data_IF_369557007310
#
_entry.id   IF_369557007310
#
_cell.length_a   1.000
_cell.length_b   1.000
_cell.length_c   1.000
_cell.angle_alpha   90.00
_cell.angle_beta   90.00
_cell.angle_gamma   90.00
#
_symmetry.space_group_name_H-M   'P 1'
#
loop_
_entity.id
_entity.type
_entity.pdbx_description
1 polymer ?
#
# COMPACT_ATOMS: atom_id res chain seq x y z
N UNK A 1 -8.13 0.80 -11.62
CA UNK A 1 -7.48 1.03 -10.35
C UNK A 1 -7.07 2.55 -10.33
N UNK A 2 -6.15 3.29 -11.07
CA UNK A 2 -6.09 4.35 -11.11
C UNK A 2 -5.10 5.26 -9.50
N UNK A 3 -4.79 3.92 -8.91
CA UNK A 3 -3.75 4.61 -7.87
C UNK A 3 -2.33 5.19 -7.38
N UNK A 4 -1.59 5.10 -8.70
CA UNK A 4 -0.35 5.24 -9.09
C UNK A 4 -0.29 6.60 -8.33
N UNK A 5 -1.02 7.60 -8.90
CA UNK A 5 -0.88 9.41 -7.98
C UNK A 5 -0.87 9.37 -6.78
N UNK A 6 -1.79 8.67 -6.63
CA UNK A 6 -1.92 8.43 -4.83
C UNK A 6 -0.31 7.31 -4.27
N UNK A 7 0.18 6.67 -4.58
CA UNK A 7 0.92 5.86 -4.37
C UNK A 7 2.26 6.69 -4.12
N UNK A 8 2.56 7.48 -5.28
CA UNK A 8 3.62 8.36 -5.51
C UNK A 8 3.67 9.58 -4.97
N UNK A 9 2.34 10.09 -4.48
CA UNK A 9 2.18 11.10 -4.03
C UNK A 9 2.70 11.58 -2.29
N UNK A 10 3.08 12.77 -2.30
CA UNK A 10 4.02 13.43 -0.87
C UNK A 10 3.31 14.37 -0.83
N UNK A 11 2.91 14.48 0.57
CA UNK A 11 2.25 15.91 1.39
C UNK A 11 3.04 16.16 2.55
N UNK A 12 2.81 17.75 2.97
CA UNK A 12 3.21 17.91 4.11
C UNK A 12 2.03 16.93 5.83
N UNK A 13 2.96 16.64 6.50
CA UNK A 13 2.36 15.82 7.73
C UNK A 13 2.46 16.92 8.44
N UNK A 14 0.94 17.73 9.17
CA UNK A 14 0.92 18.12 10.07
C UNK A 14 0.25 17.56 11.68
N UNK A 15 1.17 16.74 12.17
CA UNK A 15 1.55 15.96 13.20
C UNK A 15 0.29 15.97 14.43
N UNK A 16 0.31 17.74 14.94
CA UNK A 16 -0.67 18.55 16.01
C UNK A 16 -1.78 18.21 15.13
N UNK A 17 -2.26 18.38 13.94
CA UNK A 17 -3.61 18.53 13.50
C UNK A 17 -4.64 17.12 13.60
N UNK A 18 -3.18 16.14 12.59
CA UNK A 18 -4.04 14.49 12.55
C UNK A 18 -4.24 14.28 14.17
N UNK A 19 -3.45 14.58 15.28
CA UNK A 19 -3.77 14.06 16.61
C UNK A 19 -5.16 14.71 17.18
N UNK A 20 -4.80 15.70 16.65
CA UNK A 20 -6.71 16.69 17.30
C UNK A 20 -7.40 15.90 16.12
N UNK A 21 -7.39 15.52 14.91
CA UNK A 21 -8.55 14.66 14.04
C UNK A 21 -8.98 13.55 14.73
N UNK A 22 -8.21 12.55 15.51
CA UNK A 22 -8.06 11.57 16.15
C UNK A 22 -8.91 11.36 17.38
N UNK A 23 -8.26 12.85 18.39
CA UNK A 23 -8.97 12.89 19.44
C UNK A 23 -10.41 13.10 19.81
N UNK A 24 -10.43 13.82 18.80
CA UNK A 24 -12.28 14.32 18.62
C UNK A 24 -12.95 13.34 17.38
N UNK A 25 -12.74 12.47 16.84
CA UNK A 25 -13.00 11.48 15.83
C UNK A 25 -14.30 10.87 16.86
N UNK A 26 -16.02 11.29 15.96
CA UNK A 26 -17.03 10.71 16.50
C UNK A 26 -17.01 9.19 16.36
N UNK A 27 -17.56 8.61 17.00
CA UNK A 27 -17.93 7.06 16.95
C UNK A 27 -19.20 7.56 16.30
N UNK A 28 -19.34 6.50 14.99
CA UNK A 28 -20.08 6.43 13.91
C UNK A 28 -20.74 4.91 13.57
N UNK A 29 -21.99 4.98 12.82
CA UNK A 29 -22.37 3.65 12.74
C UNK A 29 -22.75 3.96 11.06
N UNK A 30 -22.06 5.37 10.65
CA UNK A 30 -22.23 5.39 9.17
C UNK A 30 -20.51 5.27 8.59
N UNK A 31 -20.36 5.26 6.97
CA UNK A 31 -19.43 5.04 6.74
C UNK A 31 -18.77 6.82 6.57
N UNK A 32 -18.82 7.46 7.78
CA UNK A 32 -18.92 8.65 7.37
C UNK A 32 -17.66 9.14 9.00
N UNK A 33 -16.21 9.66 8.51
CA UNK A 33 -15.79 9.96 9.97
C UNK A 33 -16.05 11.59 10.30
N UNK A 34 -16.56 11.85 11.22
CA UNK A 34 -16.90 13.17 12.15
C UNK A 34 -15.62 13.24 12.87
N UNK A 35 -15.21 14.66 13.02
CA UNK A 35 -14.21 15.36 13.70
C UNK A 35 -14.10 16.43 14.02
N UNK A 36 -13.69 16.89 15.15
CA UNK A 36 -13.33 18.54 15.03
C UNK A 36 -12.19 19.44 15.31
N UNK A 37 -11.06 20.22 14.16
CA UNK A 37 -9.96 20.50 14.00
C UNK A 37 -9.93 22.26 14.32
N UNK A 38 -9.23 22.52 14.87
CA UNK A 38 -9.25 24.45 15.01
C UNK A 38 -10.45 24.79 15.55
N UNK A 39 -11.26 24.71 15.75
CA UNK A 39 -12.57 25.23 15.42
C UNK A 39 -13.64 24.84 14.66
N UNK A 40 -13.05 23.92 13.61
CA UNK A 40 -13.90 23.59 12.41
C UNK A 40 -14.17 21.95 12.41
N UNK A 41 -15.33 21.88 11.81
CA UNK A 41 -15.85 20.61 11.26
C UNK A 41 -14.92 19.79 10.31
N UNK A 42 -14.66 18.55 10.54
CA UNK A 42 -13.94 17.78 9.53
C UNK A 42 -15.30 16.72 9.42
N UNK A 43 -15.62 16.66 8.00
CA UNK A 43 -16.54 15.38 7.64
C UNK A 43 -15.68 14.58 6.49
N UNK A 44 -15.05 13.62 6.78
CA UNK A 44 -14.08 12.55 5.19
C UNK A 44 -15.75 11.29 4.99
N UNK A 45 -15.69 11.72 3.98
CA UNK A 45 -16.82 10.93 3.42
C UNK A 45 -15.87 9.96 2.45
N UNK A 46 -16.08 8.71 1.32
CA UNK A 46 -15.44 8.14 0.67
C UNK A 46 -15.29 8.97 -0.93
N UNK A 47 -16.18 10.23 -0.93
CA UNK A 47 -16.37 10.58 -2.03
C UNK A 47 -15.24 11.61 -1.92
N UNK A 48 -15.16 12.57 -0.54
CA UNK A 48 -14.30 13.40 -0.52
C UNK A 48 -12.73 12.55 -0.74
N UNK A 49 -12.35 11.60 0.19
CA UNK A 49 -11.15 10.75 -0.19
C UNK A 49 -11.06 10.40 -1.91
N UNK A 50 -12.14 10.17 -2.82
CA UNK A 50 -11.86 9.67 -3.93
C UNK A 50 -11.05 11.02 -4.90
N UNK A 51 -12.27 12.12 -4.48
CA UNK A 51 -11.84 13.75 -5.10
C UNK A 51 -10.06 14.06 -4.96
N UNK A 52 -10.27 13.52 -3.33
CA UNK A 52 -8.81 14.06 -2.81
C UNK A 52 -7.66 13.26 -3.38
N UNK A 53 -8.01 12.10 -3.72
CA UNK A 53 -6.87 10.85 -4.02
C UNK A 53 -6.54 10.98 -5.77
N UNK A 54 -7.61 11.89 -6.24
CA UNK A 54 -8.24 11.34 -7.95
C UNK A 54 -8.11 9.90 -7.96
N UNK A 55 -9.01 8.83 -7.42
CA UNK A 55 -8.80 7.65 -7.71
C UNK A 55 -10.56 7.83 -7.78
N UNK A 56 -10.66 6.33 -8.63
CA UNK A 56 -11.98 6.40 -8.52
C UNK A 56 -13.14 5.53 -6.82
N UNK A 57 -14.16 5.78 -6.64
CA UNK A 57 -15.15 5.58 -5.91
C UNK A 57 -15.92 4.50 -6.13
N UNK A 58 -15.56 3.21 -7.13
CA UNK A 58 -16.22 2.25 -7.43
C UNK A 58 -15.58 0.69 -7.23
N UNK A 59 -16.44 -0.53 -7.57
CA UNK A 59 -16.11 -1.79 -6.81
C UNK A 59 -16.46 -2.20 -5.54
N UNK A 60 -15.90 -3.36 -5.23
CA UNK A 60 -16.31 -4.30 -4.13
C UNK A 60 -15.85 -3.48 -2.49
N UNK A 61 -16.38 -3.31 -1.95
CA UNK A 61 -16.90 -2.63 -0.43
C UNK A 61 -15.54 -3.60 0.20
N UNK A 62 -16.12 -4.86 0.68
CA UNK A 62 -15.74 -6.01 1.37
C UNK A 62 -14.85 -7.17 1.01
N UNK A 63 -14.08 -8.23 1.47
CA UNK A 63 -13.75 -8.93 1.15
C UNK A 63 -14.51 -10.74 1.09
N UNK A 64 -15.49 -10.63 2.14
CA UNK A 64 -16.52 -11.61 2.23
C UNK A 64 -16.47 -12.56 1.41
N UNK A 65 -16.89 -12.08 -0.07
CA UNK A 65 -17.27 -13.40 -0.73
C UNK A 65 -16.25 -14.33 -1.65
N UNK A 66 -14.97 -13.77 -1.10
CA UNK A 66 -13.63 -14.21 -1.80
C UNK A 66 -13.36 -15.47 -0.68
N UNK A 67 -12.85 -16.67 -1.18
CA UNK A 67 -12.31 -17.59 -0.44
C UNK A 67 -10.95 -17.41 0.19
N UNK A 68 -10.76 -17.73 1.23
CA UNK A 68 -9.38 -18.16 1.53
C UNK A 68 -8.72 -18.60 1.38
N UNK A 69 -9.06 -19.50 0.93
CA UNK A 69 -7.79 -20.76 -0.12
C UNK A 69 -7.84 -20.00 -1.59
N UNK A 70 -8.76 -19.32 -1.90
CA UNK A 70 -8.66 -18.50 -3.23
C UNK A 70 -7.60 -18.15 -3.39
N UNK A 71 -7.79 -17.16 -2.20
CA UNK A 71 -6.89 -15.65 -2.11
C UNK A 71 -5.73 -16.18 -2.18
N UNK A 72 -5.39 -16.98 -1.25
CA UNK A 72 -3.78 -18.01 -1.19
C UNK A 72 -3.33 -18.51 -2.48
N UNK A 73 -4.44 -19.35 -3.18
CA UNK A 73 -4.56 -19.90 -4.46
C UNK A 73 -3.38 -18.68 -5.93
N UNK A 74 -4.28 -17.56 -5.85
CA UNK A 74 -4.05 -16.67 -6.25
C UNK A 74 -2.60 -15.20 -6.27
N UNK A 75 -2.52 -15.41 -4.68
CA UNK A 75 -1.04 -14.86 -4.25
C UNK A 75 -0.04 -15.70 -4.92
N UNK A 76 -0.25 -17.02 -4.47
CA UNK A 76 0.99 -18.07 -5.08
C UNK A 76 1.00 -18.75 -5.76
N UNK A 77 0.11 -18.36 -7.02
CA UNK A 77 -0.07 -18.98 -8.54
C UNK A 77 0.13 -20.51 -8.41
N UNK A 78 -0.67 -20.88 -7.39
CA UNK A 78 -0.86 -22.02 -6.77
C UNK A 78 -2.00 -23.05 -6.94
N UNK A 79 -2.92 -23.99 -7.64
CA UNK A 79 -4.12 -24.37 -7.61
C UNK A 79 -4.64 -24.24 -6.39
N UNK A 80 -3.94 -25.61 -5.76
CA UNK A 80 -4.32 -26.84 -4.52
C UNK A 80 -3.17 -26.26 -3.10
N UNK A 81 -3.53 -25.19 -2.94
CA UNK A 81 -2.88 -24.37 -1.26
C UNK A 81 -3.58 -24.85 -0.47
N UNK A 82 -2.65 -25.73 1.00
CA UNK A 82 -3.09 -26.43 2.27
C UNK A 82 -3.95 -24.95 2.59
N UNK A 83 -5.06 -25.12 3.17
CA UNK A 83 -5.93 -23.98 3.96
C UNK A 83 -4.40 -23.68 5.12
N UNK A 84 -4.05 -24.94 6.07
CA UNK A 84 -3.43 -24.95 7.15
C UNK A 84 -2.31 -23.85 7.20
N UNK A 85 -1.88 -23.93 5.61
CA UNK A 85 -0.74 -23.02 5.43
C UNK A 85 -0.40 -21.80 5.96
N UNK A 86 0.80 -21.59 6.96
CA UNK A 86 0.76 -20.04 7.30
C UNK A 86 1.42 -19.21 6.46
N UNK A 87 0.92 -18.56 5.46
CA UNK A 87 1.61 -17.83 4.62
C UNK A 87 2.35 -16.47 5.38
N UNK A 88 3.83 -16.46 5.01
CA UNK A 88 4.40 -15.84 5.03
C UNK A 88 4.85 -14.67 4.18
N UNK A 89 5.15 -13.34 4.09
CA UNK A 89 5.35 -12.54 2.82
C UNK A 89 6.51 -12.92 1.93
N UNK A 90 7.44 -14.03 2.41
CA UNK A 90 8.63 -14.97 1.65
C UNK A 90 7.85 -15.69 1.00
N UNK A 91 6.85 -16.18 1.20
CA UNK A 91 6.43 -17.38 0.36
C UNK A 91 5.61 -16.78 -1.09
N UNK A 92 5.35 -15.49 -0.99
CA UNK A 92 4.53 -15.00 -2.36
C UNK A 92 5.34 -14.40 -3.00
N UNK A 93 4.81 -14.49 -4.45
CA UNK A 93 5.61 -14.11 -5.46
C UNK A 93 6.22 -12.58 -5.59
N UNK A 94 7.57 -11.80 -6.02
CA UNK A 94 7.67 -10.68 -5.83
C UNK A 94 6.71 -9.35 -5.82
N UNK A 95 5.75 -9.71 -7.08
CA UNK A 95 4.90 -8.98 -7.31
C UNK A 95 3.84 -9.20 -6.50
N UNK A 96 3.32 -10.12 -6.01
CA UNK A 96 2.31 -9.75 -5.05
C UNK A 96 2.81 -9.58 -3.72
N UNK A 97 4.45 -10.00 -3.19
CA UNK A 97 5.03 -9.03 -1.99
C UNK A 97 4.47 -7.42 -2.44
N UNK A 98 5.01 -6.71 -3.44
CA UNK A 98 4.77 -5.51 -3.90
C UNK A 98 3.37 -4.56 -3.41
N UNK A 99 2.36 -5.56 -3.69
CA UNK A 99 1.51 -5.52 -3.42
C UNK A 99 1.02 -5.53 -2.06
N UNK A 100 1.41 -6.30 -1.40
CA UNK A 100 1.18 -6.38 0.16
C UNK A 100 1.68 -5.81 0.56
N UNK A 101 2.70 -5.08 0.27
CA UNK A 101 3.50 -3.92 0.85
C UNK A 101 2.84 -2.66 0.94
N UNK A 102 2.34 -2.23 -0.58
CA UNK A 102 1.37 -1.15 -0.78
C UNK A 102 0.03 -1.24 0.50
N UNK A 103 -0.42 -2.09 0.18
CA UNK A 103 -1.62 -2.40 1.21
C UNK A 103 -1.44 -2.45 2.80
N UNK A 104 -0.24 -2.87 3.20
CA UNK A 104 -0.13 -3.15 4.57
C UNK A 104 0.87 -1.34 4.95
N UNK A 105 1.14 -0.67 4.04
CA UNK A 105 1.54 0.99 3.88
C UNK A 105 1.29 1.74 4.04
N UNK A 106 0.35 2.20 2.91
CA UNK A 106 -0.23 3.17 1.87
C UNK A 106 -2.24 2.74 1.95
N UNK A 107 -2.25 1.21 1.79
CA UNK A 107 -3.87 1.33 1.66
C UNK A 107 -4.67 1.17 3.13
N UNK A 108 -4.44 0.30 3.77
CA UNK A 108 -4.63 -0.05 5.13
C UNK A 108 -3.19 -0.10 5.59
N UNK A 109 -3.26 0.49 6.02
CA UNK A 109 -1.93 0.73 7.16
C UNK A 109 -1.95 0.15 8.18
N UNK A 110 -1.33 -1.04 9.10
CA UNK A 110 -1.44 -1.70 10.14
C UNK A 110 0.11 -1.55 10.77
N UNK A 111 0.19 -1.66 12.09
CA UNK A 111 1.05 -1.78 12.97
C UNK A 111 1.49 -3.07 13.17
N UNK A 112 2.71 -3.47 13.23
CA UNK A 112 3.30 -5.02 13.67
C UNK A 112 4.13 -5.20 12.41
N UNK A 113 4.07 -6.42 12.26
CA UNK A 113 4.41 -6.96 11.35
C UNK A 113 3.88 -7.23 10.20
N UNK A 114 4.94 -6.79 9.01
CA UNK A 114 4.59 -6.45 7.70
C UNK A 114 5.20 -8.04 6.99
N UNK A 115 5.64 -9.04 8.03
CA UNK A 115 5.95 -10.49 7.60
C UNK A 115 4.85 -11.58 7.40
N UNK A 116 3.70 -11.27 8.37
CA UNK A 116 2.35 -11.90 8.14
C UNK A 116 1.41 -11.24 7.84
N UNK A 117 0.79 -11.75 6.45
CA UNK A 117 -0.24 -11.27 5.64
C UNK A 117 -1.62 -11.36 6.75
N UNK A 118 -2.12 -10.78 7.40
CA UNK A 118 -3.31 -11.25 7.36
C UNK A 118 -4.34 -11.73 6.29
N UNK A 119 -5.77 -12.38 6.51
CA UNK A 119 -6.30 -13.09 5.61
C UNK A 119 -7.72 -12.04 4.65
N UNK A 120 -7.76 -10.84 5.55
CA UNK A 120 -7.85 -9.60 4.81
C UNK A 120 -6.77 -8.93 3.67
N UNK A 121 -5.50 -8.89 4.17
CA UNK A 121 -4.28 -8.76 3.14
C UNK A 121 -4.25 -9.42 2.01
N UNK A 122 -4.33 -10.55 2.26
CA UNK A 122 -4.25 -11.76 1.21
C UNK A 122 -5.33 -11.22 0.22
N UNK A 123 -6.73 -11.70 0.80
CA UNK A 123 -7.60 -11.09 -0.26
C UNK A 123 -7.59 -9.37 -0.79
N UNK A 124 -6.77 -8.32 -0.29
CA UNK A 124 -6.75 -7.53 -1.09
C UNK A 124 -5.91 -7.75 -2.63
N UNK A 125 -4.81 -8.49 -1.75
CA UNK A 125 -3.86 -8.89 -3.14
C UNK A 125 -4.42 -9.52 -4.04
N UNK A 126 -5.00 -10.99 -3.31
CA UNK A 126 -5.67 -11.55 -4.62
C UNK A 126 -6.73 -10.54 -5.94
N UNK A 127 -7.00 -10.02 -5.25
CA UNK A 127 -8.42 -8.70 -6.19
C UNK A 127 -7.49 -7.87 -7.01
N UNK A 128 -6.34 -7.36 -6.41
CA UNK A 128 -5.72 -6.67 -7.84
C UNK A 128 -4.95 -7.26 -8.59
N UNK A 129 -4.58 -8.97 -8.16
CA UNK A 129 -4.08 -9.66 -9.34
C UNK A 129 -5.03 -9.73 -10.18
N UNK A 130 -6.21 -10.29 -9.62
CA UNK A 130 -7.07 -10.52 -10.85
C UNK A 130 -8.07 -9.51 -11.20
N UNK A 131 -7.96 -8.31 -10.85
CA UNK A 131 -8.07 -7.33 -11.57
C UNK A 131 -9.43 -6.78 -10.98
N UNK A 132 -9.94 -7.32 -10.02
CA UNK A 132 -11.04 -6.70 -9.36
C UNK A 132 -11.12 -5.68 -8.53
N UNK A 133 -12.04 -4.74 -9.30
CA UNK A 133 -12.19 -3.32 -8.98
C UNK A 133 -12.74 -3.34 -7.54
N UNK A 134 -11.30 -2.67 -6.61
CA UNK A 134 -11.95 -2.40 -5.53
C UNK A 134 -11.98 -0.89 -5.01
N UNK A 135 -13.37 -0.68 -4.11
CA UNK A 135 -13.79 0.93 -3.64
C UNK A 135 -12.57 0.96 -2.44
N UNK A 136 -11.24 1.97 -2.60
CA UNK A 136 -10.17 2.36 -1.84
C UNK A 136 -10.94 3.18 -1.31
N UNK A 137 -11.30 4.25 -1.69
CA UNK A 137 -12.12 5.45 -0.60
C UNK A 137 -12.55 5.03 0.31
N UNK A 138 -13.65 3.85 0.06
CA UNK A 138 -14.63 3.15 0.90
C UNK A 138 -13.78 2.17 2.41
N UNK A 139 -12.73 1.96 1.48
CA UNK A 139 -11.84 1.30 2.59
C UNK A 139 -11.10 2.05 3.80
N UNK A 140 -10.78 3.02 3.20
CA UNK A 140 -9.91 4.04 3.88
C UNK A 140 -10.83 4.61 4.51
N UNK A 141 -11.94 4.97 4.63
CA UNK A 141 -12.78 5.52 5.79
C UNK A 141 -13.38 4.71 6.73
N UNK A 142 -13.76 3.45 6.56
CA UNK A 142 -13.88 2.28 7.35
C UNK A 142 -12.72 1.93 8.26
N UNK A 143 -11.71 1.98 7.64
CA UNK A 143 -10.60 1.69 8.46
C UNK A 143 -9.69 3.13 9.46
N UNK A 144 -10.16 3.99 9.19
CA UNK A 144 -10.01 5.71 10.17
C UNK A 144 -11.09 5.02 11.26
N UNK A 145 -12.59 4.51 10.91
CA UNK A 145 -13.53 4.49 11.94
C UNK A 145 -12.59 3.03 13.03
N UNK A 146 -12.77 2.41 12.13
CA UNK A 146 -12.23 0.64 13.19
C UNK A 146 -10.74 0.75 14.29
N UNK A 147 -9.58 1.73 13.91
CA UNK A 147 -8.91 1.90 14.14
C UNK A 147 -8.78 3.30 15.27
N UNK A 148 -8.99 3.77 15.95
CA UNK A 148 -8.86 5.65 16.29
C UNK A 148 -8.23 5.50 17.17
N UNK A 149 -7.34 4.24 17.82
CA UNK A 149 -6.14 4.18 18.46
C UNK A 149 -4.87 4.14 17.93
N UNK A 150 -4.71 3.98 16.83
CA UNK A 150 -3.66 3.75 15.46
C UNK A 150 -3.63 5.28 14.89
N UNK A 151 -2.94 5.98 14.44
CA UNK A 151 -3.19 7.18 13.78
C UNK A 151 -2.48 6.65 12.40
N UNK A 152 -3.38 5.97 11.44
CA UNK A 152 -2.93 5.72 10.23
C UNK A 152 -3.56 7.20 9.26
N UNK A 153 -2.88 6.81 8.01
CA UNK A 153 -2.86 7.90 7.13
C UNK A 153 -2.30 9.41 7.25
N UNK A 154 -1.72 9.85 8.45
CA UNK A 154 -1.14 10.89 8.82
C UNK A 154 -0.88 12.17 7.44
N UNK A 155 -0.30 11.46 6.45
CA UNK A 155 -0.31 12.35 5.15
C UNK A 155 -1.88 12.65 4.60
N UNK A 156 -2.75 11.64 4.16
CA UNK A 156 -3.69 11.82 3.59
C UNK A 156 -5.21 13.27 4.42
N UNK A 157 -4.95 12.72 5.73
CA UNK A 157 -5.49 13.53 6.81
C UNK A 157 -5.16 15.21 6.86
N UNK A 158 -3.34 15.39 7.04
CA UNK A 158 -2.53 16.46 6.43
C UNK A 158 -3.27 17.15 5.47
N UNK A 159 -3.39 16.36 4.43
CA UNK A 159 -3.98 17.18 3.13
C UNK A 159 -5.27 17.68 3.34
N UNK A 160 -6.41 16.69 3.83
CA UNK A 160 -7.97 17.06 4.12
C UNK A 160 -7.96 17.98 4.51
N UNK A 161 -7.14 18.19 5.93
CA UNK A 161 -7.50 18.58 7.13
C UNK A 161 -7.08 20.30 6.39
N UNK A 162 -5.99 20.31 5.80
CA UNK A 162 -5.67 21.52 5.85
C UNK A 162 -6.19 22.47 4.12
N UNK A 163 -6.61 21.32 3.28
CA UNK A 163 -7.53 21.77 2.38
C UNK A 163 -9.10 22.32 2.65
N UNK A 164 -9.50 21.73 3.46
CA UNK A 164 -10.62 22.04 4.81
C UNK A 164 -10.37 23.24 5.24
N UNK A 165 -9.69 24.01 6.02
CA UNK A 165 -8.85 25.20 6.94
C UNK A 165 -8.99 26.02 5.43
N UNK A 166 -8.24 25.47 4.79
CA UNK A 166 -8.05 27.08 3.80
C UNK A 166 -10.07 27.18 3.17
N UNK A 167 -10.85 26.63 2.77
CA UNK A 167 -11.82 26.66 2.51
C UNK A 167 -12.74 27.41 2.94
N UNK A 168 -12.27 27.69 4.37
CA UNK A 168 -12.91 28.43 5.37
C UNK A 168 -12.37 29.68 6.05
N UNK A 169 -11.38 29.88 5.27
CA UNK A 169 -10.15 31.00 5.16
C UNK A 169 -9.35 31.26 6.88
N UNK A 170 -8.78 29.58 7.40
CA UNK A 170 -8.44 29.74 8.53
C UNK A 170 -7.37 29.15 8.41
N UNK A 171 -6.56 30.24 8.80
CA UNK A 171 -4.81 29.87 8.96
C UNK A 171 -4.07 29.00 9.67
N UNK A 172 -3.30 27.71 9.05
CA UNK A 172 -3.05 27.06 9.99
C UNK A 172 -1.78 27.70 11.31
N UNK A 173 -1.67 27.53 12.40
CA UNK A 173 -0.99 28.44 13.62
C UNK A 173 0.35 27.89 13.03
N UNK A 174 1.08 29.01 12.98
CA UNK A 174 2.92 29.79 12.86
C UNK A 174 3.55 28.83 13.96
N UNK A 175 3.27 28.23 15.29
CA UNK A 175 3.32 27.26 16.02
C UNK A 175 3.34 25.37 15.57
N UNK A 176 2.71 25.54 14.37
CA UNK A 176 2.03 24.00 13.96
C UNK A 176 3.44 23.65 13.02
N UNK A 177 3.69 22.42 13.55
CA UNK A 177 5.31 21.59 13.08
C UNK A 177 4.79 20.92 11.87
N UNK A 178 5.63 21.04 11.01
CA UNK A 178 5.43 20.28 10.05
C UNK A 178 6.61 19.53 9.43
N UNK A 179 6.37 18.22 9.02
CA UNK A 179 7.11 17.06 9.08
C UNK A 179 6.64 16.27 7.69
N UNK A 180 7.92 16.28 6.63
CA UNK A 180 8.43 15.14 5.67
C UNK A 180 7.69 14.15 5.83
N UNK A 181 7.43 13.39 4.84
CA UNK A 181 6.53 12.03 5.07
C UNK A 181 8.06 11.16 4.80
N UNK A 182 8.03 10.42 5.73
CA UNK A 182 9.56 9.43 5.79
C UNK A 182 9.47 8.20 5.63
N UNK A 183 10.67 7.10 5.38
CA UNK A 183 9.88 5.83 4.78
C UNK A 183 8.99 4.67 5.28
N UNK A 184 8.49 5.50 6.87
CA UNK A 184 7.35 4.54 6.99
C UNK A 184 6.02 4.74 6.58
N UNK A 185 6.07 6.43 5.44
CA UNK A 185 4.99 6.91 5.22
C UNK A 185 4.92 6.26 3.43
N UNK A 186 6.40 6.38 3.08
CA UNK A 186 6.06 5.99 1.56
C UNK A 186 7.18 4.55 1.28
N UNK A 187 6.60 3.65 0.28
CA UNK A 187 7.23 2.83 0.23
C UNK A 187 8.51 3.35 -0.62
N UNK A 188 9.80 2.46 -0.26
CA UNK A 188 10.48 2.96 -0.64
C UNK A 188 12.14 1.96 -0.58
N UNK A 189 12.87 2.15 -1.06
CA UNK A 189 14.33 0.77 -0.53
C UNK A 189 14.26 0.08 0.87
N UNK A 190 13.92 1.17 1.64
CA UNK A 190 14.33 0.25 2.81
C UNK A 190 12.73 -0.64 3.45
N UNK A 191 11.66 0.05 2.73
CA UNK A 191 10.52 -1.02 2.77
C UNK A 191 10.86 -1.72 2.35
N UNK A 192 10.69 -2.00 1.51
CA UNK A 192 11.48 -2.84 -0.15
C UNK A 192 12.45 -4.28 1.09
N UNK A 193 13.67 -3.60 1.51
CA UNK A 193 14.60 -4.69 2.35
C UNK A 193 13.93 -5.21 2.83
N UNK A 194 12.75 -4.17 4.36
CA UNK A 194 12.09 -5.92 5.07
C UNK A 194 11.77 -6.65 4.91
N UNK A 195 11.50 -6.91 3.35
CA UNK A 195 10.26 -8.19 2.84
C UNK A 195 11.59 -8.91 2.40
N UNK A 196 13.00 -8.91 2.34
CA UNK A 196 14.01 -9.52 1.50
C UNK A 196 14.04 -9.27 -0.10
N UNK A 197 13.72 -8.16 -0.29
CA UNK A 197 13.91 -7.86 -1.73
C UNK A 197 14.91 -6.49 -2.05
N UNK A 198 15.72 -7.05 -2.80
CA UNK A 198 17.14 -5.90 -3.56
C UNK A 198 17.06 -6.01 -4.88
N UNK A 199 17.11 -5.31 -5.23
CA UNK A 199 17.42 -4.93 -6.66
C UNK A 199 18.93 -5.65 -7.17
N UNK A 200 18.94 -6.18 -7.94
CA UNK A 200 20.19 -6.51 -8.59
C UNK A 200 20.16 -6.69 -10.31
N UNK A 201 20.74 -5.70 -10.57
CA UNK A 201 20.44 -5.77 -12.25
C UNK A 201 19.33 -5.38 -12.93
N UNK A 202 19.15 -4.21 -12.21
CA UNK A 202 17.21 -3.67 -12.35
C UNK A 202 16.39 -4.95 -11.92
N UNK A 203 16.37 -5.81 -11.84
CA UNK A 203 15.21 -7.12 -11.50
C UNK A 203 15.22 -7.28 -10.14
N UNK A 204 13.67 -7.31 -9.63
CA UNK A 204 13.55 -7.28 -8.09
C UNK A 204 13.95 -9.41 -7.73
N UNK A 205 15.32 -8.84 -7.06
CA UNK A 205 15.74 -10.69 -6.41
C UNK A 205 15.13 -10.39 -5.04
N UNK A 206 14.54 -12.11 -4.51
CA UNK A 206 14.80 -12.26 -3.14
C UNK A 206 16.08 -12.32 -2.93
N UNK A 207 16.37 -11.65 -1.43
CA UNK A 207 17.63 -11.36 -1.33
C UNK A 207 18.02 -13.16 -0.85
N UNK A 208 18.89 -13.65 -1.78
CA UNK A 208 19.35 -14.96 -0.75
C UNK A 208 20.36 -14.79 0.80
N UNK A 209 19.68 -15.29 1.58
CA UNK A 209 20.70 -15.02 2.89
C UNK A 209 21.84 -15.54 2.68
N UNK A 210 22.73 -14.04 3.24
CA UNK A 210 24.08 -14.52 3.78
C UNK A 210 23.92 -15.26 5.15
N UNK A 211 24.66 -16.55 4.77
CA UNK A 211 24.46 -17.75 5.53
C UNK A 211 24.04 -17.97 7.03
N UNK A 212 23.11 -19.10 6.75
CA UNK A 212 22.79 -19.69 8.16
C UNK A 212 23.27 -20.77 7.67
N UNK A 213 24.44 -21.67 8.13
CA UNK A 213 24.37 -22.96 8.03
C UNK A 213 23.39 -23.78 8.36
N UNK A 214 23.11 -24.51 7.30
CA UNK A 214 22.62 -25.88 7.99
C UNK A 214 21.50 -26.45 8.79
N UNK A 215 20.40 -26.76 8.42
CA UNK A 215 19.90 -27.25 9.44
C UNK A 215 19.74 -28.63 10.44
N UNK A 216 19.51 -28.24 11.69
CA UNK A 216 19.16 -28.99 12.25
C UNK A 216 17.85 -29.41 13.04
N UNK A 217 17.49 -30.60 13.04
CA UNK A 217 15.80 -30.76 13.45
C UNK A 217 15.38 -30.24 14.63
N UNK A 218 14.21 -29.84 14.64
CA UNK A 218 13.13 -29.39 15.27
C UNK A 218 13.39 -30.16 16.48
N UNK A 219 13.31 -29.81 17.60
CA UNK A 219 12.77 -30.58 18.90
C UNK A 219 12.13 -28.92 20.06
N UNK A 220 10.95 -29.31 20.86
CA UNK A 220 10.06 -28.33 21.45
C UNK A 220 10.50 -28.43 22.45
N UNK A 221 10.90 -26.56 22.98
CA UNK A 221 11.24 -26.23 24.20
C UNK A 221 10.32 -24.57 24.52
N UNK A 222 9.47 -24.73 25.41
CA UNK A 222 8.44 -23.59 25.97
C UNK A 222 8.79 -22.44 26.28
N UNK A 223 7.85 -21.41 25.93
CA UNK A 223 7.88 -20.13 26.59
C UNK A 223 9.63 -19.44 27.24
N UNK A 224 9.64 -18.38 26.33
CA UNK A 224 10.84 -18.01 27.16
C UNK A 224 10.59 -16.29 26.67
N UNK A 225 9.77 -15.02 27.33
CA UNK A 225 10.13 -13.64 26.84
C UNK A 225 11.20 -13.49 26.30
N UNK A 226 11.27 -13.00 25.30
CA UNK A 226 12.69 -12.39 24.76
C UNK A 226 12.00 -10.72 24.54
N UNK A 227 12.51 -9.68 25.41
CA UNK A 227 12.44 -8.25 25.37
C UNK A 227 13.57 -8.00 24.51
N UNK A 228 13.06 -7.53 22.91
CA UNK A 228 14.01 -7.07 22.19
C UNK A 228 13.73 -5.10 22.61
N UNK A 229 14.90 -5.22 23.02
CA UNK A 229 15.10 -3.48 23.38
C UNK A 229 14.60 -2.71 22.83
N UNK A 230 13.56 -1.77 22.79
CA UNK A 230 13.33 -0.46 21.78
C UNK A 230 13.98 0.22 22.03
N UNK A 231 15.29 0.73 21.17
CA UNK A 231 15.67 1.76 21.15
C UNK A 231 14.48 3.02 21.52
N UNK A 232 14.71 4.35 22.37
CA UNK A 232 14.15 5.28 21.95
C UNK A 232 13.56 5.82 21.23
N UNK A 233 12.63 5.71 20.75
CA UNK A 233 12.34 6.43 19.39
C UNK A 233 11.29 7.97 19.55
N UNK A 234 11.87 8.60 19.66
CA UNK A 234 11.43 10.67 19.46
C UNK A 234 9.56 10.57 18.99
N UNK A 235 9.37 9.33 18.00
CA UNK A 235 8.51 9.57 17.84
C UNK A 235 7.51 8.03 18.19
N UNK A 236 7.49 7.83 19.41
CA UNK A 236 6.00 7.49 20.01
C UNK A 236 5.70 8.00 21.17
N UNK A 237 4.59 8.32 20.81
CA UNK A 237 4.08 9.16 21.98
C UNK A 237 3.01 8.11 22.44
N UNK A 238 3.18 7.52 23.33
CA UNK A 238 2.77 6.88 24.26
C UNK A 238 2.06 8.43 25.50
N UNK A 239 1.21 8.46 25.80
CA UNK A 239 0.92 9.12 27.30
C UNK A 239 2.16 9.20 28.17
N UNK A 240 2.75 9.13 28.49
CA UNK A 240 3.20 9.18 29.65
C UNK A 240 3.58 10.75 30.59
N UNK A 241 3.57 10.93 31.83
CA UNK A 241 3.90 11.99 32.88
C UNK A 241 5.63 12.74 32.42
N UNK A 242 5.75 13.69 32.02
CA UNK A 242 7.25 14.43 32.22
C UNK A 242 8.42 14.26 32.78
N UNK A 243 9.64 13.75 32.68
CA UNK A 243 10.57 13.98 32.95
C UNK A 243 11.43 13.99 31.88
N UNK A 244 12.73 15.20 32.00
CA UNK A 244 13.62 15.30 30.77
C UNK A 244 14.77 15.26 30.57
N UNK A 245 15.73 14.84 30.40
CA UNK A 245 17.14 15.04 30.25
C UNK A 245 17.70 15.10 28.50
N UNK A 246 18.76 16.38 27.82
CA UNK A 246 19.20 16.61 26.73
C UNK A 246 20.08 15.47 26.18
N UNK A 247 20.27 15.45 24.64
CA UNK A 247 21.65 15.34 24.24
C UNK A 247 22.16 15.94 22.65
N UNK A 248 22.80 16.07 22.37
CA UNK A 248 23.38 17.24 21.29
C UNK A 248 23.75 15.92 19.76
N UNK A 249 23.07 17.00 18.67
CA UNK A 249 23.51 15.96 17.56
C UNK A 249 24.58 17.46 16.44
N UNK A 250 25.25 16.49 16.07
CA UNK A 250 26.06 17.03 14.61
C UNK A 250 25.47 17.05 13.70
N UNK A 251 25.52 18.02 12.67
CA UNK A 251 25.01 18.69 11.30
C UNK A 251 26.14 17.95 10.23
N UNK A 252 25.53 17.11 9.47
CA UNK A 252 25.92 16.81 7.80
C UNK A 252 26.80 17.97 7.33
N UNK A 253 27.47 17.74 6.65
CA UNK A 253 28.16 18.48 5.48
C UNK A 253 28.23 18.48 3.97
N UNK A 254 28.36 19.86 3.63
CA UNK A 254 27.67 19.71 2.33
C UNK A 254 27.94 19.31 0.93
N UNK A 255 29.15 18.21 0.76
CA UNK A 255 29.42 17.31 0.23
C UNK A 255 28.80 15.71 0.09
N UNK A 256 28.29 15.96 1.19
CA UNK A 256 27.61 14.99 1.84
C UNK A 256 25.77 14.65 1.23
N UNK A 257 25.73 15.57 0.71
CA UNK A 257 24.58 16.63 0.27
C UNK A 257 24.84 16.30 -1.42
N UNK A 258 25.47 17.04 -1.56
CA UNK A 258 25.60 16.89 -3.30
C UNK A 258 25.61 15.48 -3.82
N UNK A 259 27.04 14.57 -3.24
CA UNK A 259 26.54 13.19 -3.62
C UNK A 259 25.40 12.62 -3.55
N UNK A 260 24.45 12.60 -2.56
CA UNK A 260 22.87 11.85 -2.53
C UNK A 260 22.27 12.77 -3.79
N UNK A 261 22.62 13.62 -3.97
CA UNK A 261 21.26 14.94 -5.04
C UNK A 261 21.87 13.77 -6.10
N UNK A 262 23.51 13.31 -6.59
CA UNK A 262 23.57 12.84 -7.90
C UNK A 262 23.07 11.73 -8.17
N UNK A 263 23.48 10.72 -7.03
CA UNK A 263 22.79 9.54 -6.79
C UNK A 263 21.05 9.81 -6.87
N UNK A 264 20.61 10.24 -6.13
CA UNK A 264 19.37 10.62 -6.58
C UNK A 264 18.53 10.55 -8.04
N UNK A 265 19.29 11.72 -8.50
CA UNK A 265 19.03 11.88 -9.80
C UNK A 265 19.33 10.90 -11.00
N UNK A 266 20.22 9.78 -11.18
CA UNK A 266 20.52 8.83 -11.61
C UNK A 266 19.89 7.80 -10.90
N UNK A 267 19.17 7.62 -10.14
CA UNK A 267 17.86 6.54 -9.78
C UNK A 267 16.72 6.94 -10.74
N UNK A 268 16.65 8.27 -10.54
CA UNK A 268 15.33 9.06 -11.05
C UNK A 268 14.89 8.61 -12.92
N UNK A 269 16.49 8.45 -13.10
CA UNK A 269 16.54 8.49 -14.92
C UNK A 269 16.48 7.02 -14.92
N UNK A 270 16.91 6.35 -14.18
CA UNK A 270 17.15 4.83 -14.14
C UNK A 270 15.56 4.59 -13.88
N UNK A 271 14.69 4.96 -13.17
CA UNK A 271 13.35 4.67 -12.99
C UNK A 271 12.22 4.84 -14.55
N UNK A 272 12.78 5.72 -14.71
CA UNK A 272 12.22 6.34 -15.95
C UNK A 272 12.41 5.67 -16.76
N UNK A 273 13.47 5.17 -17.24
CA UNK A 273 13.74 4.05 -18.25
C UNK A 273 12.59 2.69 -18.20
N UNK A 274 12.85 2.10 -17.16
CA UNK A 274 12.33 0.85 -16.86
C UNK A 274 10.69 1.11 -17.06
N UNK A 275 10.01 2.15 -16.28
CA UNK A 275 8.41 2.53 -16.57
C UNK A 275 8.31 2.79 -18.11
N UNK A 276 9.11 3.50 -18.97
CA UNK A 276 9.10 3.06 -20.37
C UNK A 276 9.18 1.59 -21.09
N UNK A 277 9.66 0.86 -20.81
CA UNK A 277 10.03 -0.35 -21.00
C UNK A 277 8.64 -1.22 -20.74
N UNK A 278 8.67 -1.13 -19.66
CA UNK A 278 7.05 -2.29 -18.68
C UNK A 278 5.95 -1.59 -19.74
N UNK A 279 5.55 -0.10 -19.81
CA UNK A 279 4.99 0.66 -21.03
C UNK A 279 4.68 -0.22 -22.13
N UNK A 280 5.65 -0.65 -22.68
CA UNK A 280 5.87 -1.21 -24.04
C UNK A 280 5.39 -2.45 -23.69
N UNK A 281 6.45 -3.25 -23.25
CA UNK A 281 5.89 -4.56 -22.69
C UNK A 281 4.55 -4.55 -22.27
N UNK A 282 3.76 -3.69 -21.73
CA UNK A 282 2.28 -3.72 -21.44
C UNK A 282 1.88 -3.55 -22.91
N UNK A 283 1.99 -2.72 -24.19
CA UNK A 283 1.13 -2.17 -25.83
C UNK A 283 1.52 -3.52 -25.87
N UNK A 284 2.72 -4.30 -26.09
CA UNK A 284 2.69 -5.81 -26.99
C UNK A 284 1.95 -6.59 -26.77
N UNK A 285 1.56 -7.25 -25.12
CA UNK A 285 0.62 -7.65 -24.65
C UNK A 285 -0.87 -7.14 -24.82
N UNK A 286 -1.25 -6.17 -25.07
CA UNK A 286 -2.71 -6.17 -25.60
C UNK A 286 -2.55 -6.10 -27.32
N UNK A 287 -1.34 -5.99 -27.67
CA UNK A 287 -1.77 -6.07 -29.45
C UNK A 287 -1.81 -7.55 -29.47
N UNK A 288 -1.05 -8.46 -28.92
CA UNK A 288 -0.84 -9.62 -28.74
C UNK A 288 -2.63 -10.15 -28.41
N UNK A 289 -3.17 -10.06 -27.88
CA UNK A 289 -4.40 -10.04 -27.26
C UNK A 289 -5.47 -10.08 -28.73
N UNK A 290 -5.20 -8.62 -29.01
CA UNK A 290 -5.71 -7.85 -30.41
C UNK A 290 -5.51 -9.08 -31.49
N UNK A 291 -4.69 -9.74 -31.76
CA UNK A 291 -4.09 -10.32 -32.83
C UNK A 291 -4.56 -11.76 -32.58
N UNK A 292 -4.86 -12.58 -31.43
CA UNK A 292 -5.26 -13.64 -31.03
C UNK A 292 -6.84 -13.48 -31.05
N UNK A 293 -7.65 -12.48 -30.91
CA UNK A 293 -9.20 -12.48 -31.15
C UNK A 293 -9.27 -11.77 -32.45
N UNK A 294 -8.40 -11.64 -33.36
CA UNK A 294 -8.81 -11.47 -34.58
C UNK A 294 -8.43 -12.61 -35.44
N UNK A 295 -7.79 -13.59 -35.16
CA UNK A 295 -7.54 -15.27 -35.74
C UNK A 295 -8.30 -15.87 -35.16
N UNK A 296 -9.32 -15.50 -33.90
CA UNK A 296 -10.76 -16.25 -33.49
C UNK A 296 -11.47 -15.63 -34.55
N UNK A 297 -11.89 -14.53 -35.23
CA UNK A 297 -13.06 -14.56 -35.74
C UNK A 297 -12.60 -14.86 -37.41
N UNK A 298 -11.67 -15.03 -37.92
CA UNK A 298 -11.29 -15.41 -38.99
C UNK A 298 -11.29 -16.83 -39.16
N UNK A 299 -11.38 -17.37 -38.46
CA UNK A 299 -11.62 -19.02 -37.75
C UNK A 299 -12.94 -19.70 -38.24
N UNK A 300 -13.48 -18.55 -37.06
CA UNK A 300 -14.96 -18.57 -36.98
C UNK A 300 -15.61 -18.20 -38.61
N UNK A 301 -15.26 -17.47 -39.14
CA UNK A 301 -15.58 -16.93 -39.96
C UNK A 301 -15.15 -17.99 -41.59
N UNK A 302 -14.17 -18.81 -41.18
CA UNK A 302 -13.74 -19.84 -42.52
C UNK A 302 -15.11 -20.83 -41.87
N UNK A 303 -14.92 -20.64 -40.62
CA UNK A 303 -16.27 -21.90 -40.44
C UNK A 303 -17.50 -21.82 -41.06
N UNK A 304 -18.13 -20.34 -41.16
CA UNK A 304 -19.56 -20.58 -41.70
C UNK A 304 -19.38 -20.45 -43.30
N UNK A 305 -17.80 -20.09 -43.80
CA UNK A 305 -18.11 -20.24 -44.97
C UNK A 305 -18.08 -21.81 -45.83
N UNK A 306 -17.42 -22.44 -44.82
CA UNK A 306 -16.41 -23.76 -45.35
C UNK A 306 -18.14 -25.01 -45.06
N UNK A 307 -18.84 -24.39 -44.40
CA UNK A 307 -20.36 -24.96 -43.82
C UNK A 307 -21.14 -24.17 -43.41
N UNK A 308 -22.06 -23.52 -44.76
CA UNK A 308 -23.02 -23.15 -44.45
C UNK A 308 -24.18 -23.69 -44.16
N UNK A 309 -24.53 -22.55 -43.08
CA UNK A 309 -25.78 -23.40 -42.58
C UNK A 309 -27.03 -22.88 -43.85
N UNK A 310 -28.02 -24.45 -44.07
CA UNK A 310 -28.70 -24.44 -44.60
C UNK A 310 -30.26 -23.74 -44.25
N UNK A 311 -31.07 -23.15 -44.91
CA UNK A 311 -32.37 -22.26 -44.38
C UNK A 311 -32.60 -23.77 -44.25
N UNK A 312 -33.47 -23.35 -42.58
CA UNK A 312 -34.65 -24.20 -42.53
C UNK A 312 -35.94 -24.69 -43.62
N UNK A 313 -36.23 -25.73 -43.55
CA UNK A 313 -37.43 -26.11 -44.59
C UNK A 313 -38.61 -25.53 -44.00
N UNK A 314 -38.96 -24.89 -45.16
CA UNK A 314 -40.31 -24.35 -44.85
C UNK A 314 -41.51 -25.14 -44.86
#
# INVERSE_FOLDING_TARGET
MGWLDYICSSHTIYPRLVKMFYANLATSTTCIANSFVLGTPICITHDLIAETLGIPNEGITNFHDIGKIEALGICLEQPNVNPLLNVTSSHLLIASRIVLLLVTNTFLPKQGSHTLPSERDLKFVACVKNGTQINLPYLIVNHLLSRPNHTPYPMLLSRIISTVLASFNIDIPDDEQSVKPSHKHLVNKAGLRQLNLEIEEGEWVKVRGRGREQARELEPVRAGDDDDEEEDDPQQYEMRPSAGVSSSSSRPTLDSLMARMDIAQADMEFIKGEMHQFRERQANILQGQADIRQGQADILQWLQNTFPQHPPPS
#
